data_IF_119823140015
#
_entry.id   IF_119823140015
#
_cell.length_a   1.000
_cell.length_b   1.000
_cell.length_c   1.000
_cell.angle_alpha   90.00
_cell.angle_beta   90.00
_cell.angle_gamma   90.00
#
_symmetry.space_group_name_H-M   'P 1'
#
loop_
_entity.id
_entity.type
_entity.pdbx_description
1 polymer ?
#
# COMPACT_ATOMS: atom_id res chain seq x y z
N UNK A 1 7.45 28.00 -18.92
CA UNK A 1 5.94 27.42 -18.20
C UNK A 1 6.41 26.00 -16.93
N UNK A 2 6.32 26.84 -15.86
CA UNK A 2 6.58 25.66 -15.02
C UNK A 2 4.91 24.58 -15.17
N UNK A 3 5.69 23.21 -15.24
CA UNK A 3 5.36 22.20 -15.54
C UNK A 3 4.30 21.87 -14.12
N UNK A 4 2.95 21.97 -14.00
CA UNK A 4 1.86 21.89 -12.88
C UNK A 4 2.37 20.46 -12.44
N UNK A 5 3.09 20.33 -11.06
CA UNK A 5 3.09 18.97 -10.68
C UNK A 5 1.77 18.36 -10.74
N UNK A 6 1.29 17.30 -11.11
CA UNK A 6 0.31 16.70 -10.98
C UNK A 6 -0.68 16.24 -9.70
N UNK A 7 -1.27 16.66 -10.10
CA UNK A 7 -2.27 16.53 -8.51
C UNK A 7 -2.64 15.33 -8.09
N UNK A 8 -2.34 14.46 -9.38
CA UNK A 8 -2.52 12.87 -8.27
C UNK A 8 -1.64 11.94 -9.36
N UNK A 9 -1.27 10.81 -9.19
CA UNK A 9 -0.73 9.64 -10.14
C UNK A 9 -1.42 8.42 -9.83
N UNK A 10 -1.00 7.46 -10.53
CA UNK A 10 -1.85 6.09 -10.69
C UNK A 10 -0.97 5.44 -11.47
N UNK A 11 -0.21 4.05 -10.90
CA UNK A 11 0.68 3.14 -11.30
C UNK A 11 -0.06 1.83 -11.46
N UNK A 12 -0.50 1.32 -12.67
CA UNK A 12 -1.11 -0.26 -12.58
C UNK A 12 0.05 -1.25 -12.86
N UNK A 13 0.37 -2.24 -12.53
CA UNK A 13 1.25 -3.10 -12.38
C UNK A 13 0.64 -4.63 -11.84
N UNK A 14 1.06 -5.58 -12.86
CA UNK A 14 0.16 -6.83 -12.79
C UNK A 14 0.28 -7.45 -11.22
N UNK A 15 1.20 -7.10 -10.31
CA UNK A 15 0.65 -7.36 -8.69
C UNK A 15 0.60 -6.17 -7.67
N UNK A 16 0.73 -4.89 -8.15
CA UNK A 16 0.80 -3.54 -7.90
C UNK A 16 0.00 -2.84 -7.92
N UNK A 17 -0.89 -2.12 -7.12
CA UNK A 17 -1.55 -0.91 -7.90
C UNK A 17 -0.70 0.37 -6.98
N UNK A 18 -0.46 1.40 -7.19
CA UNK A 18 0.17 2.84 -7.02
C UNK A 18 -1.06 4.12 -6.96
N UNK A 19 -1.22 4.55 -6.28
CA UNK A 19 -1.82 5.85 -6.11
C UNK A 19 -1.46 6.84 -5.36
N UNK A 20 -1.06 7.96 -6.06
CA UNK A 20 -0.43 8.93 -4.84
C UNK A 20 -1.24 10.32 -5.46
N UNK A 21 -2.75 10.34 -4.34
CA UNK A 21 -3.36 11.81 -4.08
C UNK A 21 -3.54 12.54 -3.48
N UNK A 22 -4.29 13.35 -3.76
CA UNK A 22 -4.42 14.43 -2.38
C UNK A 22 -6.14 13.79 -2.03
N UNK A 23 -6.28 13.52 -0.32
CA UNK A 23 -7.83 13.70 0.05
C UNK A 23 -8.05 14.56 1.12
N UNK A 24 -8.98 15.30 0.45
CA UNK A 24 -9.60 16.39 1.20
C UNK A 24 -10.44 15.86 2.40
N UNK A 25 -10.99 14.67 2.46
CA UNK A 25 -12.91 14.25 3.43
C UNK A 25 -12.15 12.19 4.15
N UNK A 26 -12.65 12.11 4.88
CA UNK A 26 -12.20 11.29 5.52
C UNK A 26 -13.06 9.99 4.32
N UNK A 27 -12.27 9.26 4.25
CA UNK A 27 -12.33 7.96 3.38
C UNK A 27 -13.17 6.85 4.21
N UNK A 28 -13.77 5.82 4.01
CA UNK A 28 -14.26 4.39 4.34
C UNK A 28 -13.24 3.32 3.30
N UNK A 29 -12.51 2.45 4.17
CA UNK A 29 -11.71 2.01 3.64
C UNK A 29 -12.12 0.52 4.00
N UNK A 30 -12.61 -0.95 2.87
CA UNK A 30 -13.00 -1.56 3.52
C UNK A 30 -12.79 -2.07 2.04
N UNK A 31 -11.59 -3.11 1.52
CA UNK A 31 -11.13 -4.05 0.52
C UNK A 31 -10.67 -5.09 0.89
N UNK A 32 -11.19 -5.88 -0.32
CA UNK A 32 -10.17 -7.45 -0.07
C UNK A 32 -8.45 -6.98 -0.17
N UNK A 33 -8.05 -6.35 -0.90
CA UNK A 33 -6.59 -5.83 -0.99
C UNK A 33 -5.46 -5.94 0.47
N UNK A 34 -4.91 -6.26 0.78
CA UNK A 34 -3.54 -5.41 1.74
C UNK A 34 -3.19 -4.26 1.41
N UNK A 35 -3.75 -3.46 2.19
CA UNK A 35 -3.56 -1.85 2.01
C UNK A 35 -2.19 -1.33 2.71
N UNK A 36 -1.40 -0.65 1.98
CA UNK A 36 -0.04 0.09 2.80
C UNK A 36 -0.62 1.48 2.10
N UNK A 37 -1.10 2.38 3.49
CA UNK A 37 -1.12 3.81 3.15
C UNK A 37 0.09 4.72 4.12
N UNK A 38 0.68 5.89 3.40
CA UNK A 38 1.85 6.72 3.55
C UNK A 38 1.06 8.32 3.72
N UNK A 39 0.96 9.03 4.30
CA UNK A 39 0.68 10.51 4.02
C UNK A 39 2.17 11.43 4.18
N UNK A 40 2.23 11.75 2.84
CA UNK A 40 3.12 12.34 2.27
C UNK A 40 3.55 13.40 3.06
N UNK A 41 2.49 14.34 3.57
CA UNK A 41 2.77 15.82 3.80
C UNK A 41 2.49 16.01 5.19
N UNK A 42 1.53 14.99 5.89
CA UNK A 42 1.55 15.05 7.13
C UNK A 42 1.06 13.63 7.43
N UNK A 43 0.92 13.39 8.82
CA UNK A 43 0.21 12.20 9.52
C UNK A 43 -1.29 12.21 9.44
N UNK A 44 -2.08 11.23 9.47
CA UNK A 44 -3.64 10.64 9.17
C UNK A 44 -4.00 10.20 10.34
N UNK A 45 -5.44 9.92 10.75
CA UNK A 45 -5.63 9.49 11.98
C UNK A 45 -6.35 8.01 11.34
N UNK A 46 -6.04 6.68 11.76
CA UNK A 46 -6.95 5.72 11.51
C UNK A 46 -8.07 5.28 12.49
N UNK A 47 -9.35 5.60 12.42
CA UNK A 47 -11.00 5.11 13.12
C UNK A 47 -10.77 3.77 13.19
N UNK A 48 -11.18 2.64 13.94
CA UNK A 48 -10.78 1.36 13.89
C UNK A 48 -11.68 0.64 14.75
N UNK A 49 -12.11 0.00 15.39
CA UNK A 49 -13.64 -0.64 15.93
C UNK A 49 -13.67 0.88 17.22
N UNK A 50 -14.00 1.83 16.74
CA UNK A 50 -13.96 2.62 18.13
C UNK A 50 -13.14 3.37 18.26
N UNK A 51 -11.34 2.91 18.28
CA UNK A 51 -10.46 3.91 18.92
C UNK A 51 -9.68 4.66 17.54
N UNK A 52 -8.70 5.80 18.23
CA UNK A 52 -8.25 6.56 17.17
C UNK A 52 -7.25 6.31 16.79
N UNK A 53 -5.91 6.54 15.91
CA UNK A 53 -4.86 5.49 15.69
C UNK A 53 -4.37 6.19 15.03
N UNK A 54 -3.21 7.33 15.00
CA UNK A 54 -2.74 8.42 14.54
C UNK A 54 -1.25 8.03 14.20
N UNK A 55 -1.25 7.91 12.55
CA UNK A 55 0.09 7.05 12.47
C UNK A 55 0.63 7.76 10.87
N UNK A 56 1.67 7.77 10.33
CA UNK A 56 2.17 8.59 9.28
C UNK A 56 2.22 7.58 8.13
N UNK A 57 2.43 5.92 8.41
CA UNK A 57 2.44 4.82 7.88
C UNK A 57 1.53 3.83 8.39
N UNK A 58 0.67 2.68 7.70
CA UNK A 58 -0.42 1.92 7.87
C UNK A 58 -0.16 0.89 6.76
N UNK A 59 -0.02 -0.28 7.53
CA UNK A 59 -0.52 -1.61 6.37
C UNK A 59 -1.69 -2.34 7.14
N UNK A 60 -2.58 -2.19 6.25
CA UNK A 60 -4.10 -2.41 6.47
C UNK A 60 -4.28 -3.96 5.92
N UNK A 61 -4.38 -4.63 6.54
CA UNK A 61 -4.49 -6.43 6.13
C UNK A 61 -6.09 -6.78 5.41
N UNK A 62 -6.11 -7.24 4.67
CA UNK A 62 -7.35 -8.03 3.43
C UNK A 62 -8.34 -8.11 4.66
N UNK A 63 -9.44 -7.16 3.82
CA UNK A 63 -10.97 -7.12 5.19
C UNK A 63 -10.73 -5.85 6.16
N UNK A 64 -9.90 -5.63 6.60
CA UNK A 64 -9.77 -4.35 7.71
C UNK A 64 -11.18 -2.98 6.93
N UNK A 65 -11.74 -2.85 8.14
CA UNK A 65 -12.97 -1.81 7.57
C UNK A 65 -12.15 -0.73 9.06
N UNK A 66 -11.78 0.27 8.23
CA UNK A 66 -11.68 1.37 8.99
C UNK A 66 -11.63 2.80 8.37
N UNK A 67 -11.91 3.85 8.99
CA UNK A 67 -12.19 5.42 8.81
C UNK A 67 -10.54 5.69 8.51
N UNK A 68 -10.55 6.51 7.50
CA UNK A 68 -9.00 7.30 7.46
C UNK A 68 -9.67 8.79 7.08
N UNK A 69 -9.00 9.27 8.43
CA UNK A 69 -9.00 10.72 7.91
C UNK A 69 -7.93 11.49 7.75
N UNK A 70 -7.61 12.60 7.10
CA UNK A 70 -7.13 12.81 6.11
C UNK A 70 -6.45 13.94 5.40
N UNK A 71 -7.12 15.14 6.27
CA UNK A 71 -7.63 16.82 6.42
C UNK A 71 -6.42 17.18 5.49
N UNK A 72 -6.64 17.62 4.04
CA UNK A 72 -5.97 18.14 2.60
C UNK A 72 -4.21 17.56 2.87
N UNK A 73 -4.18 16.20 3.21
CA UNK A 73 -2.80 15.64 3.05
C UNK A 73 -2.44 14.45 1.48
N UNK A 74 -1.49 14.81 1.02
CA UNK A 74 -1.26 13.93 0.05
C UNK A 74 -1.16 12.80 0.65
N UNK A 75 -1.69 11.78 -0.43
CA UNK A 75 -1.64 10.18 0.34
C UNK A 75 -1.27 9.46 -0.79
N UNK A 76 -0.15 8.38 -0.13
CA UNK A 76 0.41 7.30 -1.20
C UNK A 76 -0.38 5.86 -0.80
N UNK A 77 -1.37 5.19 -1.94
CA UNK A 77 -1.88 4.50 -2.03
C UNK A 77 -1.55 2.29 -1.93
N UNK A 78 -1.02 1.83 -1.48
CA UNK A 78 -0.48 0.54 -2.23
C UNK A 78 -1.70 -0.23 -2.22
N UNK A 79 -1.80 -0.90 -3.53
CA UNK A 79 -2.80 -2.08 -2.89
C UNK A 79 -1.84 -3.69 -3.35
N UNK A 80 -1.99 -4.06 -2.38
CA UNK A 80 -0.91 -5.33 -2.51
C UNK A 80 -1.96 -6.72 -2.67
N UNK A 81 -1.44 -7.67 -3.37
CA UNK A 81 -1.99 -9.09 -2.86
C UNK A 81 -1.83 -9.02 -1.80
N UNK A 82 -2.66 -9.66 -0.80
CA UNK A 82 -2.60 -10.14 0.86
C UNK A 82 -1.86 -11.58 1.06
N UNK A 83 -1.48 -12.45 0.18
CA UNK A 83 -0.26 -13.41 -0.28
C UNK A 83 0.73 -13.19 -0.83
N UNK A 84 0.92 -12.02 -1.42
CA UNK A 84 2.18 -12.04 -2.07
C UNK A 84 3.05 -11.74 -1.31
N UNK A 85 4.48 -11.84 -1.85
CA UNK A 85 5.79 -11.30 -1.33
C UNK A 85 5.96 -9.77 -0.82
N UNK A 86 4.99 -8.98 -1.46
CA UNK A 86 5.41 -7.84 -1.06
C UNK A 86 5.09 -7.52 0.65
N UNK A 87 3.64 -8.11 0.51
CA UNK A 87 2.79 -7.45 1.84
C UNK A 87 3.75 -7.98 2.57
N UNK A 88 4.41 -9.50 2.65
CA UNK A 88 5.50 -10.44 4.04
C UNK A 88 5.71 -9.55 4.30
N UNK A 89 7.19 -8.66 3.23
CA UNK A 89 8.15 -7.85 3.20
C UNK A 89 7.64 -6.72 4.22
N UNK A 90 6.95 -5.93 3.35
CA UNK A 90 6.37 -4.41 4.78
C UNK A 90 6.02 -4.93 5.52
N UNK A 91 5.08 -6.20 5.87
CA UNK A 91 4.88 -6.82 7.35
C UNK A 91 6.06 -6.67 8.31
N UNK A 92 7.05 -7.83 7.43
CA UNK A 92 8.48 -6.90 8.44
C UNK A 92 8.87 -5.99 8.94
N UNK A 93 8.79 -4.69 7.88
CA UNK A 93 9.09 -3.62 8.24
C UNK A 93 8.44 -2.51 9.07
N UNK A 94 6.49 -3.02 9.56
CA UNK A 94 6.17 -2.22 10.55
C UNK A 94 6.56 -2.64 11.70
N UNK A 95 6.80 -1.73 12.75
CA UNK A 95 7.49 -0.84 14.21
C UNK A 95 6.14 -1.78 14.81
N UNK A 96 4.84 -1.21 15.06
CA UNK A 96 3.83 -1.60 15.58
C UNK A 96 2.57 -1.92 15.01
N UNK A 97 2.12 -2.96 15.55
CA UNK A 97 0.89 -3.49 15.85
C UNK A 97 -0.21 -3.15 16.90
N UNK A 98 -2.04 -2.81 16.18
CA UNK A 98 -2.40 -2.51 17.36
C UNK A 98 -3.95 -2.95 16.73
N UNK A 99 -4.67 -3.78 16.93
CA UNK A 99 -6.39 -4.02 16.56
C UNK A 99 -5.89 -4.68 15.37
N UNK A 100 -4.83 -5.26 15.10
CA UNK A 100 -4.54 -5.97 13.63
C UNK A 100 -4.15 -5.73 12.95
N UNK A 101 -4.13 -3.88 12.59
CA UNK A 101 -3.32 -3.00 12.04
C UNK A 101 -1.74 -2.79 12.43
N UNK A 102 -1.15 -2.87 11.34
CA UNK A 102 0.11 -2.86 11.24
C UNK A 102 0.76 -1.39 11.22
N UNK A 103 0.86 -0.31 11.86
CA UNK A 103 2.19 0.97 11.61
C UNK A 103 3.12 1.05 11.69
N UNK A 104 3.67 2.05 11.39
CA UNK A 104 5.21 2.96 11.64
C UNK A 104 6.04 2.07 10.69
N UNK A 105 6.54 2.24 9.58
CA UNK A 105 7.49 2.05 8.82
C UNK A 105 8.92 2.28 9.38
N UNK A 106 9.80 1.01 9.28
CA UNK A 106 11.05 1.59 9.78
C UNK A 106 12.07 2.38 9.53
N UNK A 107 11.93 2.53 8.41
CA UNK A 107 12.20 3.35 7.21
C UNK A 107 11.50 4.36 6.73
N UNK A 108 10.88 5.03 7.57
CA UNK A 108 9.52 5.96 6.62
C UNK A 108 9.81 7.27 6.00
N UNK A 109 11.02 7.45 6.74
CA UNK A 109 11.40 8.97 6.18
C UNK A 109 11.94 8.85 4.74
N UNK A 110 12.12 7.41 4.32
CA UNK A 110 12.98 7.05 2.98
C UNK A 110 12.17 6.75 2.01
N UNK A 111 10.59 6.11 2.71
CA UNK A 111 9.51 5.75 1.50
C UNK A 111 8.73 7.24 1.72
N UNK A 112 8.72 8.21 2.45
CA UNK A 112 8.30 9.45 2.12
C UNK A 112 9.18 10.19 1.39
N UNK A 113 9.91 10.08 1.09
CA UNK A 113 11.48 11.07 0.59
C UNK A 113 11.55 10.36 -1.21
N UNK A 114 11.22 8.81 -1.42
CA UNK A 114 11.55 8.12 -2.64
C UNK A 114 10.02 8.59 -3.52
N UNK A 115 8.70 8.81 -2.51
CA UNK A 115 7.65 8.87 -3.30
C UNK A 115 7.16 10.46 -3.40
N UNK A 116 7.96 11.27 -2.91
CA UNK A 116 7.84 12.40 -3.22
C UNK A 116 8.84 12.94 -4.51
N UNK A 117 9.52 11.75 -4.85
CA UNK A 117 10.17 12.29 -5.72
C UNK A 117 9.39 11.38 -7.66
N UNK A 118 9.02 10.57 -6.86
CA UNK A 118 7.74 10.55 -8.46
C UNK A 118 6.97 11.25 -8.50
N UNK A 119 6.36 12.15 -7.72
CA UNK A 119 5.72 13.37 -7.82
C UNK A 119 6.02 14.24 -8.96
N UNK A 120 7.75 14.62 -8.29
CA UNK A 120 8.28 15.61 -8.53
C UNK A 120 9.33 15.55 -10.11
N UNK A 121 9.73 14.37 -10.40
CA UNK A 121 10.62 14.03 -11.45
C UNK A 121 9.76 13.31 -13.06
N UNK A 122 8.36 13.51 -13.21
CA UNK A 122 7.61 12.80 -14.04
C UNK A 122 8.08 11.70 -14.54
N UNK A 123 8.21 10.33 -13.45
CA UNK A 123 9.05 9.29 -13.17
C UNK A 123 8.29 8.31 -14.52
N UNK A 124 8.94 7.34 -15.48
CA UNK A 124 7.91 6.78 -16.10
C UNK A 124 7.75 5.50 -15.20
N UNK A 125 6.70 4.82 -15.79
CA UNK A 125 6.61 3.13 -14.98
C UNK A 125 7.38 2.16 -14.14
N UNK A 126 8.35 2.24 -15.28
CA UNK A 126 9.30 1.58 -15.28
C UNK A 126 10.48 1.87 -14.20
N UNK A 127 10.79 3.24 -14.08
CA UNK A 127 11.63 3.59 -13.16
C UNK A 127 10.75 3.84 -11.81
N UNK A 128 9.81 4.20 -11.97
CA UNK A 128 8.95 3.57 -10.32
C UNK A 128 9.05 2.40 -9.93
N UNK A 129 8.34 1.53 -10.80
CA UNK A 129 8.83 0.17 -10.56
C UNK A 129 9.95 -0.25 -9.71
N UNK A 130 11.20 0.57 -10.70
CA UNK A 130 12.31 -0.24 -9.92
C UNK A 130 13.08 0.66 -8.36
N UNK A 131 12.43 1.74 -8.68
CA UNK A 131 12.72 2.96 -7.23
C UNK A 131 11.69 1.69 -6.05
N UNK A 132 10.58 1.13 -6.03
CA UNK A 132 9.76 0.56 -5.58
C UNK A 132 10.64 -0.87 -5.00
N UNK A 133 10.70 -1.79 -6.13
CA UNK A 133 11.55 -2.60 -5.53
C UNK A 133 12.68 -2.84 -4.74
N UNK A 134 13.56 -1.70 -4.83
CA UNK A 134 14.23 -1.56 -3.86
C UNK A 134 14.20 -0.85 -2.32
N UNK A 135 12.55 -0.12 -2.30
CA UNK A 135 12.12 0.30 -0.86
C UNK A 135 11.29 -1.30 -0.06
N UNK A 136 10.69 -1.75 -1.01
CA UNK A 136 10.50 -3.16 -0.39
C UNK A 136 11.37 -4.60 -0.05
N UNK A 137 12.37 -4.52 -0.67
CA UNK A 137 13.51 -5.37 -0.16
C UNK A 137 12.81 -6.39 -0.82
N UNK A 138 14.02 -7.84 0.28
CA UNK A 138 13.91 -8.84 0.38
C UNK A 138 12.68 -9.94 0.70
N UNK A 139 11.69 -9.97 0.80
CA UNK A 139 10.75 -10.75 1.66
C UNK A 139 11.51 -11.43 2.75
N UNK A 140 10.77 -11.63 3.64
CA UNK A 140 10.93 -12.62 4.55
C UNK A 140 10.53 -13.92 4.40
N UNK A 141 10.87 -15.32 4.50
CA UNK A 141 10.42 -16.32 3.96
C UNK A 141 8.87 -16.47 4.67
N UNK A 142 7.82 -15.91 4.14
CA UNK A 142 6.13 -16.38 4.29
C UNK A 142 6.22 -17.73 3.82
N UNK A 143 5.77 -18.83 5.00
CA UNK A 143 4.94 -20.07 4.70
C UNK A 143 3.65 -19.87 4.65
N UNK A 144 2.65 -19.70 4.09
CA UNK A 144 1.40 -20.07 3.50
C UNK A 144 1.56 -21.76 4.03
N UNK A 145 0.12 -22.68 4.77
CA UNK A 145 0.14 -23.67 5.12
C UNK A 145 -0.30 -24.18 3.53
N UNK A 146 0.32 -25.46 3.26
CA UNK A 146 0.12 -26.25 1.84
C UNK A 146 -1.42 -26.20 1.26
N UNK A 147 -1.91 -26.07 1.98
CA UNK A 147 -3.60 -26.72 1.75
C UNK A 147 -3.90 -25.39 1.01
N UNK A 148 -3.73 -23.93 1.91
CA UNK A 148 -4.10 -22.87 1.51
C UNK A 148 -2.95 -21.83 0.22
N UNK A 149 -2.12 -22.85 0.08
CA UNK A 149 -1.48 -22.31 -1.30
C UNK A 149 -1.99 -23.20 -2.06
N UNK A 150 -1.94 -24.42 -1.73
CA UNK A 150 -3.09 -25.20 -3.50
C UNK A 150 -4.00 -24.31 -3.53
N UNK A 151 -5.31 -23.81 -2.87
CA UNK A 151 -6.60 -23.58 -3.01
C UNK A 151 -6.06 -22.07 -3.91
N UNK A 152 -5.04 -20.96 -2.76
CA UNK A 152 -5.13 -19.99 -3.65
C UNK A 152 -4.65 -20.26 -5.04
N UNK A 153 -3.82 -20.81 -5.27
CA UNK A 153 -2.97 -21.57 -6.95
C UNK A 153 -3.78 -22.42 -7.74
N UNK A 154 -5.24 -22.62 -7.60
CA UNK A 154 -5.94 -23.23 -8.09
C UNK A 154 -6.98 -21.78 -8.58
N UNK A 155 -7.46 -20.80 -7.58
CA UNK A 155 -8.19 -20.04 -7.50
C UNK A 155 -7.70 -19.10 -9.02
N UNK A 156 -6.16 -18.65 -8.45
CA UNK A 156 -5.18 -18.22 -9.56
C UNK A 156 -5.72 -18.17 -11.16
N UNK A 157 -5.16 -20.03 -11.39
CA UNK A 157 -5.43 -20.87 -12.40
C UNK A 157 -6.67 -20.59 -13.10
N UNK A 158 -7.62 -20.67 -12.06
CA UNK A 158 -9.00 -20.71 -12.82
C UNK A 158 -9.68 -19.26 -13.11
N UNK A 159 -9.03 -17.87 -12.53
CA UNK A 159 -9.19 -16.52 -12.74
C UNK A 159 -9.08 -16.52 -14.56
N UNK A 160 -7.10 -16.87 -14.09
CA UNK A 160 -6.66 -16.89 -15.77
C UNK A 160 -7.20 -17.32 -16.98
N UNK A 161 -7.62 -18.62 -16.52
CA UNK A 161 -8.13 -19.62 -17.43
C UNK A 161 -10.01 -18.33 -18.28
N UNK A 162 -10.45 -17.81 -17.04
CA UNK A 162 -11.76 -17.47 -18.21
C UNK A 162 -11.89 -16.16 -17.97
N UNK A 163 -10.16 -15.17 -17.61
CA UNK A 163 -10.06 -14.81 -18.63
C UNK A 163 -9.74 -14.37 -20.20
N UNK A 164 -9.15 -15.55 -20.84
CA UNK A 164 -8.65 -15.87 -21.87
C UNK A 164 -9.60 -16.30 -22.80
N UNK A 165 -10.99 -16.33 -22.35
CA UNK A 165 -12.06 -16.58 -23.09
C UNK A 165 -12.88 -15.69 -23.54
#
# INVERSE_FOLDING_TARGET
>A
MPSATPSSLLYLWDRRTLFVGQLSESLELSQAAATLVLGLDQGFTLESAGRLLPCRSALLPSGSRVRLQAADNRLVVWYLDPFGADCAALRGQMTTVEGGLCMGLADESQWLERHRQLLDEQTTPAQAYALIEQLVGTPAPFKLDARISSVVALIKRDVANNLSA
#
